data_IF_694876569114
#
_entry.id   IF_694876569114
#
_cell.length_a   1.000
_cell.length_b   1.000
_cell.length_c   1.000
_cell.angle_alpha   90.00
_cell.angle_beta   90.00
_cell.angle_gamma   90.00
#
_symmetry.space_group_name_H-M   'P 1'
#
loop_
_entity.id
_entity.type
_entity.pdbx_description
1 polymer ?
#
# COMPACT_ATOMS: atom_id res chain seq x y z
N UNK A 1 -12.00 -1.84 9.12
CA UNK A 1 -10.55 -1.74 8.02
C UNK A 1 -10.83 -2.71 6.69
N UNK A 2 -10.59 -2.76 5.70
CA UNK A 2 -10.90 -3.65 4.76
C UNK A 2 -9.83 -4.39 4.57
N UNK A 3 -9.51 -5.58 4.06
CA UNK A 3 -8.60 -6.76 4.36
C UNK A 3 -7.13 -6.28 3.24
N UNK A 4 -7.66 -5.66 2.32
CA UNK A 4 -6.88 -5.19 1.17
C UNK A 4 -5.59 -3.79 2.35
N UNK A 5 -6.35 -3.46 2.61
CA UNK A 5 -5.92 -2.18 3.56
C UNK A 5 -4.80 -2.42 4.40
N UNK A 6 -5.30 -3.38 5.43
CA UNK A 6 -4.62 -4.47 6.41
C UNK A 6 -3.19 -4.79 5.90
N UNK A 7 -3.18 -5.57 4.26
CA UNK A 7 -2.32 -6.02 3.54
C UNK A 7 -1.08 -5.33 3.44
N UNK A 8 -1.74 -3.87 2.64
CA UNK A 8 -0.82 -3.37 2.30
C UNK A 8 0.03 -2.48 3.10
N UNK A 9 -0.66 -2.17 4.58
CA UNK A 9 0.01 -2.15 6.02
C UNK A 9 0.94 -3.27 6.43
N UNK A 10 0.45 -4.30 6.58
CA UNK A 10 1.53 -5.65 6.96
C UNK A 10 2.66 -5.65 5.90
N UNK A 11 2.65 -5.32 4.73
CA UNK A 11 3.92 -5.56 3.79
C UNK A 11 4.98 -4.80 3.73
N UNK A 12 4.41 -2.97 4.12
CA UNK A 12 5.05 -2.04 4.11
C UNK A 12 5.83 -2.25 5.64
N UNK A 13 5.31 -2.54 6.53
CA UNK A 13 5.97 -2.73 7.88
C UNK A 13 6.44 -3.63 7.98
N UNK A 14 6.73 -5.09 7.35
CA UNK A 14 6.83 -5.71 7.39
C UNK A 14 8.78 -5.55 6.66
N UNK A 15 9.20 -5.43 5.36
CA UNK A 15 10.06 -5.23 5.05
C UNK A 15 11.42 -4.08 5.11
N UNK A 16 11.02 -3.65 6.15
CA UNK A 16 11.56 -1.85 6.65
C UNK A 16 11.62 -1.29 5.48
N UNK A 17 11.27 -0.95 4.51
CA UNK A 17 10.52 -0.50 3.26
C UNK A 17 9.71 0.49 3.48
N UNK A 18 9.61 2.01 4.16
CA UNK A 18 8.95 2.88 4.21
C UNK A 18 9.05 3.75 3.13
N UNK A 19 9.65 3.06 2.04
CA UNK A 19 8.81 3.22 0.42
C UNK A 19 9.13 2.49 -0.20
N UNK A 20 7.66 2.30 -0.81
CA UNK A 20 7.63 1.24 -2.12
C UNK A 20 6.64 2.15 -3.02
N UNK A 21 7.68 1.29 -4.34
CA UNK A 21 6.86 1.50 -5.77
C UNK A 21 5.33 0.78 -6.27
N UNK A 22 4.67 1.15 -6.18
CA UNK A 22 2.90 1.08 -6.38
C UNK A 22 3.10 0.10 -7.84
N UNK A 23 4.05 -0.24 -8.73
CA UNK A 23 3.91 -1.64 -9.17
C UNK A 23 4.52 -2.42 -8.66
N UNK A 24 5.48 -2.91 -7.85
CA UNK A 24 6.06 -3.63 -6.51
C UNK A 24 5.35 -4.26 -5.59
N UNK A 25 3.98 -2.95 -5.37
CA UNK A 25 3.01 -3.58 -4.59
C UNK A 25 1.68 -4.69 -5.53
N UNK A 26 1.72 -3.95 -6.22
CA UNK A 26 0.97 -4.19 -7.59
C UNK A 26 1.00 -6.34 -7.60
N UNK A 27 2.89 -6.36 -7.99
CA UNK A 27 2.67 -7.44 -8.69
C UNK A 27 3.10 -8.40 -7.18
N UNK A 28 3.44 -7.65 -5.70
CA UNK A 28 3.31 -8.74 -4.39
C UNK A 28 1.48 -9.05 -4.18
N UNK A 29 0.62 -7.63 -4.41
CA UNK A 29 -0.91 -8.17 -4.11
C UNK A 29 -1.24 -9.46 -5.09
N UNK A 30 -0.86 -9.57 -6.66
CA UNK A 30 -1.58 -10.67 -7.81
C UNK A 30 -0.73 -11.67 -6.93
N UNK A 31 0.29 -11.71 -7.38
CA UNK A 31 1.42 -13.08 -7.08
C UNK A 31 1.67 -13.84 -5.48
N UNK A 32 1.41 -12.80 -4.88
CA UNK A 32 1.89 -13.29 -3.24
C UNK A 32 0.76 -13.99 -2.44
N UNK A 33 -0.55 -12.80 -2.71
CA UNK A 33 -1.86 -13.14 -2.11
C UNK A 33 -2.76 -13.86 -3.03
N UNK A 34 -2.48 -14.35 -3.40
CA UNK A 34 -3.53 -14.54 -4.88
C UNK A 34 -4.77 -13.60 -5.04
N UNK A 35 -4.94 -12.38 -4.85
CA UNK A 35 -6.15 -11.33 -4.36
C UNK A 35 -7.00 -11.18 -5.97
N UNK A 36 -7.55 -12.62 -6.61
CA UNK A 36 -8.16 -12.33 -8.04
C UNK A 36 -8.95 -11.07 -8.04
N UNK A 37 -9.47 -10.50 -7.18
CA UNK A 37 -10.54 -9.60 -7.66
C UNK A 37 -9.82 -8.21 -7.60
N UNK A 38 -8.49 -7.82 -7.75
CA UNK A 38 -7.98 -6.69 -7.83
C UNK A 38 -7.11 -6.39 -8.84
N UNK A 39 -6.87 -7.56 -9.94
CA UNK A 39 -6.24 -7.48 -11.02
C UNK A 39 -6.98 -6.18 -11.93
N UNK A 40 -6.43 -4.45 -11.88
CA UNK A 40 -6.65 -3.94 -13.00
C UNK A 40 -7.57 -2.93 -13.10
N UNK A 41 -7.17 -2.26 -11.70
CA UNK A 41 -7.96 -0.68 -11.78
C UNK A 41 -8.50 -0.36 -10.14
N UNK A 42 -8.86 -1.13 -9.26
CA UNK A 42 -8.92 -1.03 -8.08
C UNK A 42 -8.11 -0.35 -6.81
N UNK A 43 -6.54 -1.22 -7.24
CA UNK A 43 -5.74 -0.66 -6.22
C UNK A 43 -5.48 1.04 -6.06
N UNK A 44 -5.38 1.64 -7.22
CA UNK A 44 -5.14 3.03 -6.98
C UNK A 44 -6.08 2.94 -6.48
N UNK A 45 -7.62 3.44 -6.36
CA UNK A 45 -9.04 3.55 -5.41
C UNK A 45 -8.70 3.08 -4.04
N UNK A 46 -7.90 2.02 -3.77
CA UNK A 46 -7.49 1.73 -2.62
C UNK A 46 -6.56 2.44 -1.63
N UNK A 47 -5.10 3.29 -2.76
CA UNK A 47 -4.25 4.34 -2.36
C UNK A 47 -4.91 5.47 -1.85
N UNK A 48 -6.02 5.67 -2.87
CA UNK A 48 -6.18 6.97 -2.99
C UNK A 48 -7.20 7.30 -1.74
N UNK A 49 -7.75 6.50 -1.00
CA UNK A 49 -8.47 6.00 0.13
C UNK A 49 -7.61 6.09 1.12
N UNK A 50 -6.46 5.36 1.19
CA UNK A 50 -5.62 5.45 2.26
C UNK A 50 -4.56 6.25 2.79
N UNK A 51 -4.56 6.72 1.32
CA UNK A 51 -4.33 8.58 1.76
C UNK A 51 -4.94 9.21 1.96
N UNK A 52 -6.35 9.38 2.14
CA UNK A 52 -7.45 10.04 2.49
C UNK A 52 -8.03 10.21 4.32
N UNK A 53 -7.37 8.49 4.65
CA UNK A 53 -7.09 8.24 5.62
C UNK A 53 -5.69 8.62 6.76
N UNK A 54 -4.27 8.96 6.25
CA UNK A 54 -3.41 9.36 6.54
C UNK A 54 -2.45 8.04 6.95
N UNK A 55 -3.66 7.10 6.20
CA UNK A 55 -2.36 5.44 6.63
C UNK A 55 -1.16 5.34 5.78
N UNK A 56 -1.38 6.09 4.57
CA UNK A 56 0.35 6.28 4.20
C UNK A 56 0.21 7.27 3.04
N UNK A 57 1.42 7.84 2.53
CA UNK A 57 1.65 8.99 1.95
C UNK A 57 2.37 8.62 1.01
N UNK A 58 1.54 9.86 -0.35
CA UNK A 58 2.46 9.97 -1.69
C UNK A 58 3.61 9.98 -1.84
N UNK A 59 4.62 9.27 -1.97
CA UNK A 59 5.86 9.05 -2.18
C UNK A 59 6.08 9.85 -3.74
N UNK A 60 7.13 10.53 -3.97
CA UNK A 60 7.96 10.60 -5.15
C UNK A 60 7.60 9.73 -6.08
N UNK A 61 7.22 10.34 -7.47
CA UNK A 61 6.25 9.26 -8.71
C UNK A 61 5.54 8.59 -8.38
N UNK A 62 5.33 7.51 -8.76
CA UNK A 62 4.63 6.33 -8.58
C UNK A 62 5.12 5.23 -7.18
N UNK A 63 5.53 6.01 -6.46
CA UNK A 63 5.82 5.83 -4.73
C UNK A 63 4.61 5.82 -3.88
N UNK A 64 4.73 5.26 -2.90
CA UNK A 64 3.55 4.88 -1.19
C UNK A 64 4.57 4.84 -0.12
N UNK A 65 4.47 6.17 1.08
CA UNK A 65 4.71 5.71 2.02
C UNK A 65 4.35 5.76 3.16
N UNK A 66 5.02 5.00 4.22
CA UNK A 66 4.33 5.13 5.90
C UNK A 66 4.97 6.21 6.14
N UNK A 67 3.46 6.60 6.57
CA UNK A 67 3.94 8.20 7.50
C UNK A 67 4.49 7.71 8.66
N UNK A 68 5.52 8.82 8.99
CA UNK A 68 6.30 8.31 10.01
C UNK A 68 5.51 8.70 11.54
N UNK A 69 5.63 7.37 11.70
CA UNK A 69 4.46 7.37 13.60
C UNK A 69 5.72 7.95 14.26
N UNK A 70 5.21 9.21 14.62
CA UNK A 70 5.63 10.31 15.48
C UNK A 70 5.76 9.33 17.06
N UNK A 71 7.42 9.19 17.33
CA UNK A 71 7.60 9.26 18.53
C UNK A 71 7.17 10.46 19.35
N UNK A 72 5.81 10.24 19.90
CA UNK A 72 5.22 11.34 20.98
C UNK A 72 5.36 10.24 22.13
#
# INVERSE_FOLDING_TARGET
MEPIKATILAYMRKSSHKEISVPALDRYLVYVKQEDTYIGGNLLAVLQDMIAENLILRGPGSTILLPEQGTS
#
